data_IF_662429851156
#
_entry.id   IF_662429851156
#
_cell.length_a   1.000
_cell.length_b   1.000
_cell.length_c   1.000
_cell.angle_alpha   90.00
_cell.angle_beta   90.00
_cell.angle_gamma   90.00
#
_symmetry.space_group_name_H-M   'P 1'
#
loop_
_entity.id
_entity.type
_entity.pdbx_description
1 polymer ?
#
# COMPACT_ATOMS: atom_id res chain seq x y z
N UNK A 1 0.48 -11.73 -31.73
CA UNK A 1 -0.13 -10.69 -33.01
C UNK A 1 0.20 -9.38 -32.31
N UNK A 2 1.21 -8.96 -33.44
CA UNK A 2 1.24 -7.44 -33.81
C UNK A 2 0.26 -6.80 -33.42
N UNK A 3 0.00 -5.49 -32.80
CA UNK A 3 -1.13 -4.38 -32.20
C UNK A 3 -1.98 -3.40 -33.30
N UNK A 4 -2.87 -3.46 -33.64
CA UNK A 4 -3.29 -2.46 -34.57
C UNK A 4 -3.08 -0.86 -34.02
N UNK A 5 -2.28 -0.51 -33.68
CA UNK A 5 -1.01 0.38 -33.40
C UNK A 5 -0.39 0.91 -34.34
N UNK A 6 0.17 0.56 -34.75
CA UNK A 6 1.52 0.03 -35.55
C UNK A 6 1.22 1.42 -36.68
N UNK A 7 1.95 2.57 -36.30
CA UNK A 7 1.87 3.79 -36.79
C UNK A 7 1.53 5.31 -36.52
N UNK A 8 0.67 5.03 -35.24
CA UNK A 8 -0.30 6.46 -35.42
C UNK A 8 0.30 6.83 -34.05
N UNK A 9 0.73 8.36 -33.84
CA UNK A 9 1.21 8.79 -32.28
C UNK A 9 0.12 8.69 -31.47
N UNK A 10 0.27 8.44 -30.43
CA UNK A 10 -0.54 8.32 -29.40
C UNK A 10 -1.23 9.83 -29.26
N UNK A 11 -0.71 11.03 -28.98
CA UNK A 11 -1.50 12.05 -29.32
C UNK A 11 -2.44 12.30 -30.31
N UNK A 12 -2.50 11.68 -30.81
CA UNK A 12 -3.83 11.54 -32.25
C UNK A 12 -4.60 10.53 -32.27
N UNK A 13 -4.79 9.56 -30.96
CA UNK A 13 -5.53 8.81 -30.23
C UNK A 13 -6.85 9.38 -30.31
N UNK A 14 -8.21 8.84 -30.65
CA UNK A 14 -9.75 9.10 -30.36
C UNK A 14 -9.26 9.31 -28.79
N UNK A 15 -10.77 9.27 -28.27
CA UNK A 15 -11.05 9.04 -27.06
C UNK A 15 -11.42 7.55 -26.91
N UNK A 16 -12.06 6.79 -27.62
CA UNK A 16 -12.50 5.70 -27.99
C UNK A 16 -11.12 4.40 -28.23
N UNK A 17 -10.07 4.99 -29.17
CA UNK A 17 -9.01 4.60 -29.07
C UNK A 17 -8.63 4.12 -28.09
N UNK A 18 -7.74 5.29 -27.07
CA UNK A 18 -7.43 5.46 -25.83
C UNK A 18 -7.85 4.74 -25.15
N UNK A 19 -9.01 4.18 -24.50
CA UNK A 19 -9.98 3.43 -23.75
C UNK A 19 -9.67 1.78 -24.41
N UNK A 20 -9.84 1.50 -26.07
CA UNK A 20 -9.66 0.44 -25.75
C UNK A 20 -7.80 -0.28 -26.13
N UNK A 21 -7.70 0.50 -26.06
CA UNK A 21 -5.72 0.47 -25.77
C UNK A 21 -5.56 -0.21 -24.30
N UNK A 22 -6.51 0.36 -23.55
CA UNK A 22 -6.47 0.19 -21.96
C UNK A 22 -7.41 -1.16 -21.70
N UNK A 23 -8.73 -1.14 -22.02
CA UNK A 23 -9.15 -2.78 -22.38
C UNK A 23 -7.96 -3.59 -22.22
N UNK A 24 -7.70 -3.82 -23.80
CA UNK A 24 -6.18 -4.54 -24.50
C UNK A 24 -5.37 -4.80 -23.54
N UNK A 25 -4.51 -3.86 -22.98
CA UNK A 25 -3.56 -4.04 -22.13
C UNK A 25 -3.89 -4.75 -20.78
N UNK A 26 -5.44 -4.32 -20.27
CA UNK A 26 -5.86 -4.96 -19.16
C UNK A 26 -6.33 -7.02 -19.75
N UNK A 27 -6.76 -7.39 -20.87
CA UNK A 27 -6.91 -8.27 -20.87
C UNK A 27 -5.07 -9.39 -21.12
N UNK A 28 -4.24 -8.33 -21.72
CA UNK A 28 -2.91 -9.31 -22.07
C UNK A 28 -2.34 -10.45 -20.74
N UNK A 29 -2.01 -11.48 -21.00
CA UNK A 29 -1.32 -12.03 -19.87
C UNK A 29 0.03 -11.50 -19.69
N UNK A 30 0.60 -11.21 -20.44
CA UNK A 30 2.23 -10.91 -20.23
C UNK A 30 2.17 -8.90 -19.41
N UNK A 31 2.87 -8.73 -18.74
CA UNK A 31 3.39 -7.59 -18.55
C UNK A 31 3.32 -6.76 -19.03
N UNK A 32 3.20 -5.49 -18.99
CA UNK A 32 3.67 -4.34 -20.06
C UNK A 32 4.45 -3.25 -18.70
N UNK A 33 5.49 -3.44 -19.22
CA UNK A 33 6.63 -2.99 -18.23
C UNK A 33 7.29 -1.46 -18.72
N UNK A 34 6.42 -1.06 -19.56
CA UNK A 34 6.90 0.49 -19.44
C UNK A 34 6.94 1.45 -18.53
N UNK A 35 6.55 1.14 -17.77
CA UNK A 35 6.56 2.22 -16.88
C UNK A 35 6.67 0.96 -15.35
N UNK A 36 7.37 1.20 -14.44
CA UNK A 36 7.73 0.54 -13.37
C UNK A 36 6.45 0.73 -12.30
N UNK A 37 5.58 -0.40 -12.26
CA UNK A 37 5.31 -0.18 -10.52
C UNK A 37 5.06 -1.15 -10.04
N UNK A 38 5.48 -0.52 -8.38
CA UNK A 38 5.42 -1.56 -7.42
C UNK A 38 4.32 -0.85 -6.17
N UNK A 39 3.51 -1.92 -5.95
CA UNK A 39 2.35 -2.12 -4.94
C UNK A 39 2.26 -2.55 -4.18
N UNK A 40 1.52 -2.26 -2.54
CA UNK A 40 1.58 -2.68 -1.60
C UNK A 40 0.11 -3.50 -1.60
N UNK A 41 -0.35 -4.14 -1.05
CA UNK A 41 -2.01 -4.63 -0.79
C UNK A 41 -2.04 -5.28 0.76
N UNK A 42 -2.73 -4.61 1.33
CA UNK A 42 -2.72 -4.94 3.09
C UNK A 42 -4.34 -5.29 3.12
N UNK A 43 -4.77 -5.71 4.06
CA UNK A 43 -5.73 -6.20 4.63
C UNK A 43 -6.01 -5.56 6.09
N UNK A 44 -7.56 -5.20 6.44
CA UNK A 44 -8.08 -4.66 8.11
C UNK A 44 -9.49 -5.08 7.55
N UNK A 45 -9.94 -6.13 9.15
CA UNK A 45 -11.13 -6.16 9.40
C UNK A 45 -12.06 -5.11 9.62
N UNK A 46 -13.24 -5.05 8.84
CA UNK A 46 -13.91 -4.00 9.12
C UNK A 46 -15.26 -4.68 9.94
N UNK A 47 -15.44 -5.75 10.08
CA UNK A 47 -16.51 -6.50 10.74
C UNK A 47 -16.16 -7.82 10.73
N UNK A 48 -17.24 -8.28 11.26
CA UNK A 48 -17.47 -10.07 11.13
C UNK A 48 -17.58 -10.61 9.80
N UNK A 49 -17.32 -10.01 8.77
CA UNK A 49 -17.77 -11.03 7.40
C UNK A 49 -16.27 -9.63 6.25
N UNK A 50 -16.16 -8.54 6.22
CA UNK A 50 -15.79 -7.85 5.06
C UNK A 50 -14.29 -6.66 5.72
N UNK A 51 -13.33 -6.97 4.77
CA UNK A 51 -12.14 -6.52 5.15
C UNK A 51 -11.67 -5.57 4.10
N UNK A 52 -11.58 -4.01 4.42
CA UNK A 52 -10.86 -3.52 3.72
C UNK A 52 -9.42 -3.56 3.43
N UNK A 53 -9.17 -3.43 2.34
CA UNK A 53 -7.33 -4.01 1.09
C UNK A 53 -7.56 -2.77 0.52
N UNK A 54 -6.58 -1.90 1.31
CA UNK A 54 -6.22 -0.91 0.47
C UNK A 54 -4.91 -1.27 -0.05
N UNK A 55 -5.06 -0.25 -1.21
CA UNK A 55 -3.66 -0.82 -1.89
C UNK A 55 -2.45 0.36 -2.39
N UNK A 56 -1.58 0.85 -1.97
CA UNK A 56 -0.71 1.52 -2.30
C UNK A 56 -0.06 1.24 -3.28
N UNK A 57 0.42 2.03 -4.56
CA UNK A 57 1.13 1.98 -5.77
C UNK A 57 1.90 3.04 -5.12
N UNK A 58 3.56 2.55 -5.99
CA UNK A 58 4.19 3.65 -6.10
C UNK A 58 4.93 3.57 -7.63
N UNK A 59 4.98 4.90 -8.56
CA UNK A 59 5.76 4.56 -9.43
C UNK A 59 6.99 5.84 -9.27
N UNK A 60 7.83 5.85 -10.56
CA UNK A 60 9.14 6.35 -10.00
C UNK A 60 8.74 7.87 -10.99
N UNK A 61 8.76 9.38 -10.70
CA UNK A 61 8.52 10.53 -10.96
C UNK A 61 9.55 10.48 -12.39
N UNK A 62 10.31 9.99 -12.32
CA UNK A 62 11.54 9.90 -13.25
C UNK A 62 11.00 9.49 -14.39
N UNK A 63 10.06 8.49 -14.36
CA UNK A 63 9.26 8.01 -15.78
C UNK A 63 8.31 8.42 -16.31
N UNK A 64 7.98 9.69 -15.68
CA UNK A 64 6.80 10.40 -16.26
C UNK A 64 6.87 11.29 -17.08
N UNK A 65 6.22 11.84 -17.90
CA UNK A 65 6.71 13.19 -18.66
C UNK A 65 5.79 14.21 -18.22
N UNK A 66 6.25 15.21 -18.17
CA UNK A 66 5.14 16.38 -17.92
C UNK A 66 5.14 17.17 -19.17
N UNK A 67 3.67 17.29 -18.95
CA UNK A 67 3.21 18.41 -19.76
C UNK A 67 3.07 19.92 -19.01
N UNK A 68 3.32 21.24 -20.01
CA UNK A 68 2.68 22.12 -20.02
C UNK A 68 1.66 22.98 -19.98
N UNK A 69 0.63 22.97 -19.48
CA UNK A 69 -0.36 23.24 -19.59
C UNK A 69 -1.03 24.58 -18.85
N UNK A 70 -1.33 25.94 -18.81
CA UNK A 70 -1.98 26.93 -18.29
C UNK A 70 -0.72 27.80 -17.67
N UNK A 71 0.60 27.46 -17.74
CA UNK A 71 1.40 28.21 -17.23
C UNK A 71 1.93 27.04 -15.80
N UNK A 72 1.61 25.93 -15.70
CA UNK A 72 2.34 24.78 -14.76
C UNK A 72 2.81 23.78 -15.56
N UNK A 73 3.71 23.04 -14.92
CA UNK A 73 3.82 21.59 -15.71
C UNK A 73 2.68 20.26 -14.53
N UNK A 74 1.89 19.84 -15.45
CA UNK A 74 1.35 18.44 -14.97
C UNK A 74 1.98 17.34 -14.99
N UNK A 75 1.07 16.23 -14.67
CA UNK A 75 1.29 14.63 -15.35
C UNK A 75 -0.05 14.37 -14.40
N UNK A 76 -0.74 13.45 -16.08
CA UNK A 76 -1.69 12.56 -16.10
C UNK A 76 -1.34 11.30 -16.49
N UNK A 77 -1.92 10.79 -15.46
CA UNK A 77 -1.86 9.17 -15.25
C UNK A 77 -3.07 8.49 -15.02
N UNK A 78 -4.02 7.51 -16.21
CA UNK A 78 -4.98 6.81 -15.36
C UNK A 78 -4.46 5.56 -15.23
N UNK A 79 -5.45 4.90 -13.88
CA UNK A 79 -5.22 3.96 -13.34
C UNK A 79 -6.35 3.03 -13.63
N UNK A 80 -5.95 1.77 -13.82
CA UNK A 80 -7.40 0.49 -14.00
C UNK A 80 -6.79 -0.39 -12.93
N UNK A 81 -7.75 -0.84 -12.33
CA UNK A 81 -7.58 -2.32 -11.64
C UNK A 81 -8.44 -3.07 -11.62
N UNK A 82 -8.21 -4.84 -11.52
CA UNK A 82 -9.24 -5.53 -11.46
C UNK A 82 -8.39 -6.48 -10.38
N UNK A 83 -9.47 -7.01 -9.33
CA UNK A 83 -9.40 -7.80 -8.39
C UNK A 83 -10.57 -9.17 -9.11
N UNK A 84 -9.55 -10.49 -8.85
CA UNK A 84 -10.12 -11.57 -9.28
C UNK A 84 -10.34 -12.32 -8.28
N UNK A 85 -11.02 -13.07 -8.04
CA UNK A 85 -10.94 -14.46 -7.27
C UNK A 85 -10.39 -15.84 -7.99
N UNK A 86 -9.72 -16.80 -7.01
CA UNK A 86 -9.26 -17.94 -7.43
C UNK A 86 -9.75 -18.77 -8.83
N UNK A 87 -11.28 -18.73 -9.43
CA UNK A 87 -12.38 -18.87 -10.26
C UNK A 87 -11.87 -17.67 -11.45
N UNK A 88 -11.14 -16.27 -11.36
CA UNK A 88 -11.18 -16.01 -12.32
C UNK A 88 -12.13 -14.52 -12.63
N UNK A 89 -13.07 -14.68 -11.32
CA UNK A 89 -14.55 -13.85 -11.72
C UNK A 89 -14.25 -12.32 -10.80
N UNK A 90 -14.31 -11.44 -11.58
CA UNK A 90 -14.25 -9.99 -11.09
C UNK A 90 -15.13 -9.59 -10.08
N UNK A 91 -14.12 -9.44 -8.96
CA UNK A 91 -14.79 -9.25 -7.58
C UNK A 91 -14.83 -7.28 -7.19
N UNK A 92 -14.06 -6.92 -7.87
CA UNK A 92 -14.11 -5.54 -8.02
C UNK A 92 -12.98 -4.84 -8.84
N UNK A 93 -13.68 -3.48 -9.06
CA UNK A 93 -12.41 -2.92 -10.29
C UNK A 93 -12.45 -1.06 -9.59
N UNK A 94 -11.11 -0.73 -10.08
CA UNK A 94 -10.39 0.71 -9.96
C UNK A 94 -10.59 1.05 -11.25
N UNK A 95 -10.86 2.63 -11.83
CA UNK A 95 -10.60 3.44 -12.55
C UNK A 95 -10.76 4.53 -12.11
N UNK A 96 -8.90 5.22 -12.29
CA UNK A 96 -8.83 7.03 -11.57
C UNK A 96 -8.60 7.34 -13.07
N UNK A 97 -8.40 9.18 -12.80
CA UNK A 97 -7.65 9.68 -13.50
C UNK A 97 -6.93 10.57 -12.80
N UNK A 98 -5.56 10.89 -12.32
CA UNK A 98 -5.04 11.52 -11.54
C UNK A 98 -4.42 12.54 -12.54
N UNK A 99 -4.66 13.87 -11.99
CA UNK A 99 -4.15 15.11 -12.51
C UNK A 99 -3.15 15.36 -11.76
N UNK A 100 -1.75 15.56 -11.28
CA UNK A 100 -0.36 15.69 -10.82
C UNK A 100 -0.24 17.40 -11.00
N UNK A 101 -0.83 18.27 -10.42
CA UNK A 101 -0.24 20.06 -10.91
C UNK A 101 1.70 19.63 -9.92
N UNK A 102 2.16 20.38 -9.92
CA UNK A 102 3.53 20.77 -10.00
C UNK A 102 3.49 22.18 -10.18
N UNK A 103 2.70 23.04 -8.97
CA UNK A 103 2.68 24.12 -8.63
C UNK A 103 4.04 24.49 -8.22
N UNK A 104 4.96 25.47 -8.87
CA UNK A 104 6.24 25.70 -8.11
C UNK A 104 7.24 25.04 -7.44
N UNK A 105 7.30 23.46 -8.66
CA UNK A 105 8.05 22.93 -8.36
C UNK A 105 8.85 22.69 -9.87
N UNK A 106 9.87 22.62 -10.02
CA UNK A 106 10.61 21.84 -11.50
C UNK A 106 10.54 20.72 -11.69
N UNK A 107 10.48 20.19 -13.24
CA UNK A 107 10.46 18.93 -13.83
C UNK A 107 11.59 18.42 -12.56
N UNK A 108 12.86 18.39 -12.33
CA UNK A 108 14.32 17.74 -12.11
C UNK A 108 13.57 17.11 -10.34
N UNK A 109 12.80 18.39 -9.53
CA UNK A 109 12.18 17.86 -7.72
C UNK A 109 10.88 16.33 -8.61
N UNK A 110 10.56 16.43 -9.67
CA UNK A 110 9.51 15.23 -10.45
C UNK A 110 10.25 13.59 -10.10
N UNK A 111 11.78 14.02 -10.77
CA UNK A 111 12.46 13.08 -11.18
C UNK A 111 13.03 12.09 -9.89
N UNK A 112 13.03 12.94 -8.92
CA UNK A 112 13.60 12.73 -7.43
C UNK A 112 12.23 11.56 -6.44
N UNK A 113 11.24 12.20 -6.75
CA UNK A 113 10.36 11.67 -6.13
C UNK A 113 9.37 10.70 -6.33
N UNK A 114 8.94 9.36 -5.58
CA UNK A 114 7.86 8.90 -6.21
C UNK A 114 6.30 9.42 -6.50
N UNK A 115 5.86 8.84 -7.34
CA UNK A 115 4.23 9.35 -7.12
C UNK A 115 3.70 8.25 -6.90
N UNK A 116 2.78 8.52 -5.54
CA UNK A 116 1.77 7.82 -4.63
C UNK A 116 0.39 7.44 -5.15
N UNK A 117 0.10 6.36 -5.86
CA UNK A 117 -1.60 6.28 -6.04
C UNK A 117 -2.28 5.57 -4.85
N UNK A 118 -3.26 5.48 -4.27
CA UNK A 118 -3.68 4.88 -2.99
C UNK A 118 -5.36 4.73 -3.93
N UNK A 119 -5.63 3.33 -3.57
CA UNK A 119 -7.23 2.80 -3.93
C UNK A 119 -7.45 1.99 -2.55
N UNK A 120 -8.65 1.51 -2.85
CA UNK A 120 -8.83 0.29 -1.89
C UNK A 120 -10.36 -0.81 -2.22
N UNK A 121 -10.32 -1.72 -1.88
CA UNK A 121 -11.52 -2.33 -1.92
C UNK A 121 -12.16 -2.90 -0.80
N UNK A 122 -13.56 -3.53 -0.72
CA UNK A 122 -14.00 -4.42 0.55
C UNK A 122 -13.92 -5.63 -0.05
N UNK A 123 -13.65 -6.29 0.18
CA UNK A 123 -13.43 -7.93 0.13
C UNK A 123 -13.85 -8.81 1.28
N UNK A 124 -14.20 -10.08 0.76
CA UNK A 124 -14.48 -11.25 2.18
C UNK A 124 -13.26 -12.17 1.81
N UNK A 125 -12.90 -12.36 3.09
CA UNK A 125 -12.08 -13.71 2.93
C UNK A 125 -12.15 -14.34 1.80
N UNK A 126 -10.63 -14.97 1.18
CA UNK A 126 -10.88 -15.37 0.11
C UNK A 126 -8.82 -15.51 -0.83
N UNK A 127 -8.79 -15.77 -1.59
CA UNK A 127 -8.09 -15.86 -2.65
C UNK A 127 -7.93 -14.75 -3.61
N UNK A 128 -7.56 -13.87 -3.47
CA UNK A 128 -7.33 -13.18 -5.07
C UNK A 128 -5.92 -12.70 -5.94
N UNK A 129 -6.17 -12.15 -6.97
CA UNK A 129 -5.40 -11.52 -7.84
C UNK A 129 -5.94 -10.27 -8.01
N UNK A 130 -5.11 -9.16 -7.71
CA UNK A 130 -4.89 -7.82 -8.25
C UNK A 130 -3.92 -7.52 -9.58
N UNK A 131 -4.34 -7.21 -10.55
CA UNK A 131 -4.15 -6.83 -11.80
C UNK A 131 -3.69 -5.37 -11.79
N UNK A 132 -3.43 -4.49 -11.88
CA UNK A 132 -2.58 -3.07 -12.09
C UNK A 132 -2.70 -2.64 -13.11
N UNK A 133 -2.57 -1.17 -13.69
CA UNK A 133 -2.46 -0.81 -14.36
C UNK A 133 -2.00 0.65 -14.73
N UNK A 134 -0.96 1.38 -14.98
CA UNK A 134 -1.50 2.81 -14.99
C UNK A 134 -0.36 3.06 -16.31
N UNK A 135 -1.17 4.33 -17.11
CA UNK A 135 -0.88 4.58 -18.03
C UNK A 135 -0.72 6.58 -18.28
N UNK A 136 0.74 6.49 -18.75
CA UNK A 136 0.78 7.80 -18.77
C UNK A 136 -0.12 8.73 -19.77
N UNK A 137 -0.70 9.52 -19.90
CA UNK A 137 -1.39 10.46 -20.79
C UNK A 137 -1.25 11.26 -21.59
N UNK A 138 0.26 11.50 -21.55
CA UNK A 138 1.11 12.63 -22.35
C UNK A 138 1.98 11.43 -23.37
N UNK A 139 2.74 10.51 -22.92
CA UNK A 139 3.35 9.74 -23.84
C UNK A 139 2.42 8.45 -24.52
N UNK A 140 1.55 7.96 -23.84
CA UNK A 140 0.59 6.52 -23.77
C UNK A 140 1.74 5.18 -23.26
N UNK A 141 2.70 5.94 -23.11
CA UNK A 141 3.25 4.40 -22.01
C UNK A 141 2.20 4.02 -20.68
N UNK A 142 2.60 2.41 -20.88
CA UNK A 142 2.28 1.60 -19.79
C UNK A 142 2.87 0.63 -18.70
N UNK A 143 2.41 1.22 -17.90
CA UNK A 143 3.19 -0.40 -16.51
C UNK A 143 1.69 -1.22 -16.36
N UNK A 144 2.50 -2.27 -16.19
CA UNK A 144 1.04 -3.49 -15.45
C UNK A 144 2.01 -3.95 -14.10
N UNK A 145 1.11 -4.16 -13.10
CA UNK A 145 1.80 -4.62 -11.76
C UNK A 145 0.65 -6.15 -12.03
N UNK A 146 0.86 -7.63 -11.74
CA UNK A 146 0.40 -8.26 -11.02
C UNK A 146 0.85 -8.83 -9.50
N UNK A 147 -0.43 -9.13 -9.42
CA UNK A 147 -0.19 -10.11 -7.77
C UNK A 147 -0.86 -10.74 -7.31
N UNK A 148 -0.67 -12.00 -6.71
CA UNK A 148 -1.90 -12.72 -5.77
C UNK A 148 -1.46 -12.30 -4.58
N UNK A 149 -2.91 -12.31 -3.79
CA UNK A 149 -2.48 -12.40 -2.17
C UNK A 149 -3.95 -13.23 -1.66
N UNK A 150 -4.19 -13.05 0.03
CA UNK A 150 -4.98 -13.56 0.52
C UNK A 150 -5.54 -13.26 1.84
N UNK A 151 -6.75 -12.97 1.82
CA UNK A 151 -7.21 -12.42 3.39
C UNK A 151 -8.01 -13.42 3.76
N UNK A 152 -7.05 -13.83 5.32
CA UNK A 152 -7.59 -15.06 6.02
C UNK A 152 -8.71 -14.82 6.69
N UNK A 153 -10.00 -15.80 6.72
CA UNK A 153 -10.95 -15.44 7.82
C UNK A 153 -10.69 -15.56 9.51
N UNK A 154 -9.89 -14.20 9.97
CA UNK A 154 -9.78 -14.16 11.27
C UNK A 154 -10.64 -14.02 11.94
N UNK A 155 -11.90 -14.71 12.15
CA UNK A 155 -12.72 -15.06 13.02
C UNK A 155 -12.73 -16.77 13.32
N UNK A 156 -11.77 -17.00 12.47
CA UNK A 156 -11.39 -18.78 12.93
C UNK A 156 -10.18 -18.68 13.02
N UNK A 157 -9.68 -17.63 13.42
CA UNK A 157 -8.27 -17.83 14.14
C UNK A 157 -8.60 -18.08 15.47
N UNK A 158 -8.04 -18.97 16.08
CA UNK A 158 -8.20 -19.12 17.92
C UNK A 158 -6.69 -19.42 18.32
N UNK A 159 -5.67 -19.68 17.61
CA UNK A 159 -4.50 -20.55 17.66
C UNK A 159 -3.78 -19.27 18.23
N UNK A 160 -3.58 -17.92 17.89
CA UNK A 160 -3.09 -16.78 17.67
C UNK A 160 -3.63 -15.68 17.89
N UNK A 161 -3.52 -14.48 17.99
CA UNK A 161 -3.70 -13.21 17.78
C UNK A 161 -4.48 -12.55 16.42
N UNK A 162 -5.18 -12.23 16.19
CA UNK A 162 -6.04 -12.20 15.09
C UNK A 162 -5.89 -10.57 14.70
N UNK A 163 -4.57 -10.73 13.28
CA UNK A 163 -4.09 -9.06 13.46
C UNK A 163 -4.22 -8.78 11.65
N UNK A 164 -4.48 -7.29 11.50
CA UNK A 164 -4.14 -7.34 9.95
C UNK A 164 -3.15 -7.52 9.21
N UNK A 165 -2.51 -6.73 7.95
CA UNK A 165 -1.99 -7.04 7.33
C UNK A 165 -0.48 -5.61 8.54
N UNK A 166 0.86 -6.06 8.81
CA UNK A 166 1.77 -4.93 9.13
C UNK A 166 2.18 -4.18 8.36
N UNK A 167 1.84 -3.00 7.99
CA UNK A 167 2.12 -2.21 7.73
C UNK A 167 3.15 -1.14 8.03
N UNK A 168 4.40 -1.47 7.31
CA UNK A 168 6.03 -0.45 7.35
C UNK A 168 6.03 0.46 6.61
N UNK A 169 6.26 2.05 7.22
CA UNK A 169 6.01 3.10 6.64
C UNK A 169 7.79 4.08 7.06
N UNK A 170 8.14 4.78 6.13
CA UNK A 170 9.16 5.39 6.46
C UNK A 170 8.29 7.20 6.33
N UNK A 171 7.71 7.02 6.38
CA UNK A 171 6.56 8.50 5.85
C UNK A 171 5.71 8.61 6.93
N UNK A 172 4.78 9.36 7.64
CA UNK A 172 3.83 10.24 7.62
C UNK A 172 3.30 11.45 7.24
N UNK A 173 2.66 11.45 7.04
CA UNK A 173 2.11 12.75 5.98
C UNK A 173 1.10 13.60 6.41
N UNK A 174 0.74 14.66 6.49
CA UNK A 174 -0.60 15.56 7.11
C UNK A 174 -1.30 15.12 5.43
N UNK A 175 -2.61 15.20 6.07
CA UNK A 175 -3.55 14.88 4.56
C UNK A 175 -3.77 15.99 3.67
N UNK A 176 -3.41 16.93 4.42
CA UNK A 176 -3.28 18.44 3.63
C UNK A 176 -2.56 18.84 2.95
N UNK A 177 -0.83 18.26 3.23
CA UNK A 177 0.57 18.37 2.60
C UNK A 177 0.33 16.98 1.42
N UNK A 178 -0.84 16.04 1.65
CA UNK A 178 -0.72 14.90 0.66
C UNK A 178 -1.19 15.29 -0.86
N UNK A 179 -0.48 16.72 -1.41
CA UNK A 179 -0.03 16.96 -2.65
C UNK A 179 -0.65 15.87 -3.67
N UNK A 180 0.27 15.02 -3.22
CA UNK A 180 0.80 13.81 -4.37
C UNK A 180 0.44 12.37 -3.59
N UNK A 181 -0.78 12.51 -2.74
CA UNK A 181 -1.65 11.57 -3.03
C UNK A 181 -2.75 11.24 -3.46
N UNK A 182 -2.84 10.53 -4.47
CA UNK A 182 -4.23 11.10 -5.43
C UNK A 182 -5.33 9.28 -5.41
N UNK A 183 -6.10 10.05 -5.30
CA UNK A 183 -6.98 8.34 -4.88
C UNK A 183 -8.07 8.32 -4.45
N UNK A 184 -8.47 10.35 -3.55
CA UNK A 184 -9.74 10.26 -2.90
C UNK A 184 -10.89 10.19 -2.51
N UNK A 185 -11.35 9.39 -3.79
CA UNK A 185 -13.12 9.33 -3.99
C UNK A 185 -12.94 8.03 -3.92
N UNK A 186 -12.45 6.67 -3.66
CA UNK A 186 -12.46 5.73 -3.64
C UNK A 186 -11.73 5.19 -1.99
N UNK A 187 -11.62 5.56 -1.59
CA UNK A 187 -11.36 5.08 -0.29
C UNK A 187 -12.02 5.43 0.62
N UNK A 188 -12.41 4.48 1.53
CA UNK A 188 -13.51 4.34 2.38
C UNK A 188 -13.20 5.07 3.62
N UNK A 189 -14.33 5.66 3.92
CA UNK A 189 -14.10 6.78 5.62
C UNK A 189 -13.42 6.31 6.57
N UNK A 190 -13.64 5.25 7.04
CA UNK A 190 -12.79 4.57 7.52
C UNK A 190 -11.18 3.86 7.33
N UNK A 191 -10.38 4.04 6.31
CA UNK A 191 -9.27 3.80 6.24
C UNK A 191 -7.79 3.65 7.09
N UNK A 192 -8.02 2.53 7.84
CA UNK A 192 -7.02 2.63 9.22
C UNK A 192 -5.88 3.23 9.11
N UNK A 193 -4.89 3.49 7.91
CA UNK A 193 -3.99 3.97 7.76
C UNK A 193 -4.41 5.89 7.98
N UNK A 194 -5.31 6.44 8.33
CA UNK A 194 -5.58 7.45 8.13
C UNK A 194 -5.74 8.06 9.48
N UNK A 195 -5.20 8.49 10.50
CA UNK A 195 -5.79 8.67 12.02
C UNK A 195 -5.06 10.38 12.28
N UNK A 196 -6.12 10.82 13.05
CA UNK A 196 -5.68 12.40 13.42
C UNK A 196 -5.13 13.18 12.52
N UNK A 197 -5.54 13.02 11.15
CA UNK A 197 -5.73 14.01 9.75
C UNK A 197 -4.10 13.55 8.93
N UNK A 198 -3.30 12.73 10.00
CA UNK A 198 -1.95 12.12 8.92
C UNK A 198 -2.40 10.58 8.56
N UNK A 199 -1.36 10.49 7.23
CA UNK A 199 -1.95 9.09 6.71
C UNK A 199 -0.30 8.63 6.66
N UNK A 200 -0.05 7.45 7.03
CA UNK A 200 0.86 6.32 6.71
C UNK A 200 0.92 6.26 5.60
N UNK A 201 1.61 6.25 5.04
CA UNK A 201 2.84 5.97 3.20
C UNK A 201 3.50 4.49 3.53
N UNK A 202 2.90 3.30 3.08
CA UNK A 202 3.50 2.44 3.25
C UNK A 202 5.05 2.26 2.13
N UNK A 203 6.30 1.45 2.79
CA UNK A 203 6.90 1.51 2.19
C UNK A 203 7.05 0.19 1.50
N UNK A 204 6.54 0.23 -0.33
CA UNK A 204 6.68 -0.97 -0.52
C UNK A 204 7.43 -1.37 -1.18
N UNK A 205 8.58 -0.73 -1.68
CA UNK A 205 10.18 -1.28 -2.07
C UNK A 205 11.16 -1.75 0.02
N UNK A 206 10.19 -1.56 0.70
CA UNK A 206 10.70 -1.87 2.33
C UNK A 206 12.21 -1.39 2.03
N UNK A 207 12.60 -0.05 1.73
CA UNK A 207 13.66 0.15 1.93
C UNK A 207 13.72 1.55 2.81
N UNK A 208 14.47 1.49 4.27
CA UNK A 208 14.21 2.86 5.29
C UNK A 208 15.65 3.86 4.82
N UNK A 209 15.42 4.68 5.19
CA UNK A 209 16.72 5.82 5.05
C UNK A 209 17.24 5.46 6.60
N UNK A 210 18.39 5.35 7.61
CA UNK A 210 18.49 5.00 8.75
C UNK A 210 18.26 7.05 9.60
N UNK A 211 18.72 7.64 8.67
CA UNK A 211 18.71 8.84 9.33
C UNK A 211 16.87 9.26 9.42
N UNK A 212 15.79 8.41 9.36
CA UNK A 212 14.32 8.67 9.60
C UNK A 212 13.86 7.83 10.64
N UNK A 213 13.06 7.84 11.00
CA UNK A 213 11.84 7.29 11.84
C UNK A 213 11.49 6.30 10.71
N UNK A 214 11.12 4.47 11.59
CA UNK A 214 10.19 4.16 10.75
C UNK A 214 9.13 3.73 11.71
N UNK A 215 8.13 3.54 10.85
CA UNK A 215 6.87 3.70 11.52
C UNK A 215 6.48 1.66 11.38
N UNK A 216 5.31 1.54 12.24
CA UNK A 216 5.08 0.28 12.03
C UNK A 216 3.38 0.51 12.86
N UNK A 217 2.79 -0.09 11.92
CA UNK A 217 1.18 -0.14 12.23
C UNK A 217 0.47 -1.32 11.64
N UNK A 218 -0.41 -1.76 12.66
CA UNK A 218 -1.53 -3.25 12.29
C UNK A 218 -2.68 -2.79 13.56
N UNK A 219 -3.71 -3.94 13.03
CA UNK A 219 -4.77 -3.79 14.28
C UNK A 219 -4.73 -5.21 14.60
N UNK A 220 -5.10 -5.54 16.08
CA UNK A 220 -5.02 -6.75 16.21
C UNK A 220 -6.88 -6.67 17.16
N UNK A 221 -7.94 -7.57 16.93
CA UNK A 221 -8.81 -7.95 16.93
C UNK A 221 -9.06 -8.95 17.85
N UNK A 222 -9.55 -8.79 19.13
CA UNK A 222 -10.19 -9.11 20.31
C UNK A 222 -11.54 -9.69 20.55
N UNK A 223 -11.89 -10.42 19.55
CA UNK A 223 -13.08 -10.65 19.28
C UNK A 223 -13.97 -11.66 20.62
N UNK A 224 -15.10 -10.77 21.18
CA UNK A 224 -15.52 -11.48 22.11
C UNK A 224 -14.99 -11.49 23.76
N UNK A 225 -13.64 -10.51 23.84
CA UNK A 225 -13.22 -9.81 24.85
C UNK A 225 -14.17 -8.77 25.72
N UNK A 226 -14.72 -9.11 26.92
CA UNK A 226 -15.31 -8.00 27.90
C UNK A 226 -14.79 -7.74 28.74
N UNK A 227 -13.78 -7.00 29.17
CA UNK A 227 -13.54 -5.76 28.52
C UNK A 227 -12.13 -6.26 27.48
N UNK A 228 -11.34 -5.41 26.53
CA UNK A 228 -10.72 -5.69 25.76
C UNK A 228 -9.11 -6.19 26.66
N UNK A 229 -8.35 -6.86 26.08
CA UNK A 229 -6.96 -6.73 27.40
C UNK A 229 -6.15 -5.93 26.58
N UNK A 230 -4.76 -5.64 27.29
CA UNK A 230 -4.32 -4.98 27.06
C UNK A 230 -3.32 -6.32 26.44
N UNK A 231 -2.53 -5.22 25.22
CA UNK A 231 -1.63 -6.01 24.41
C UNK A 231 -0.49 -5.80 23.95
N UNK A 232 0.89 -6.22 24.23
CA UNK A 232 1.91 -5.75 24.14
C UNK A 232 2.75 -5.95 22.73
N UNK A 233 3.25 -5.17 21.94
CA UNK A 233 4.03 -5.38 20.90
C UNK A 233 5.65 -4.28 20.79
N UNK A 234 6.41 -5.35 20.25
CA UNK A 234 7.46 -5.13 19.62
C UNK A 234 8.19 -5.31 18.28
N UNK A 235 9.86 -4.66 17.84
CA UNK A 235 9.92 -4.98 16.62
C UNK A 235 11.65 -5.53 16.61
N UNK A 236 11.77 -6.33 16.32
CA UNK A 236 12.88 -6.62 16.49
C UNK A 236 13.69 -7.17 14.92
N UNK A 237 15.30 -6.48 14.66
CA UNK A 237 15.71 -6.45 13.53
C UNK A 237 16.43 -8.21 13.82
N UNK A 238 16.81 -8.87 12.95
CA UNK A 238 17.50 -9.65 12.64
C UNK A 238 18.60 -9.46 11.86
N UNK A 239 20.07 -9.38 11.85
CA UNK A 239 21.28 -9.91 10.60
C UNK A 239 21.96 -10.81 10.19
N UNK A 240 21.79 -11.62 9.60
CA UNK A 240 22.08 -12.97 9.10
C UNK A 240 21.27 -14.26 10.70
N UNK A 241 20.22 -13.93 11.00
CA UNK A 241 19.47 -14.88 11.97
C UNK A 241 19.84 -14.29 13.50
N UNK A 242 21.08 -14.03 13.63
CA UNK A 242 21.25 -13.17 14.68
C UNK A 242 20.30 -11.80 15.04
N UNK A 243 20.07 -11.40 16.52
CA UNK A 243 19.11 -10.38 17.10
C UNK A 243 20.12 -9.36 16.83
N UNK A 244 19.82 -8.44 16.37
CA UNK A 244 21.14 -7.15 15.86
C UNK A 244 20.20 -5.63 17.05
N UNK A 245 19.05 -5.79 16.82
CA UNK A 245 18.32 -4.86 17.44
C UNK A 245 16.57 -5.44 18.12
N UNK A 246 16.15 -4.46 19.46
CA UNK A 246 14.75 -4.97 19.53
C UNK A 246 14.36 -3.56 20.39
N UNK A 247 13.38 -3.04 20.33
CA UNK A 247 12.36 -2.01 20.67
C UNK A 247 11.82 -2.85 22.18
N UNK A 248 12.15 -1.73 22.90
CA UNK A 248 11.21 -1.58 24.00
C UNK A 248 9.77 -2.36 24.06
N UNK A 249 9.13 -3.69 24.51
CA UNK A 249 7.76 -3.32 24.32
C UNK A 249 6.65 -2.36 24.67
N UNK A 250 5.99 -1.65 23.53
CA UNK A 250 4.81 -1.16 24.00
C UNK A 250 3.56 -1.68 24.13
N UNK A 251 3.26 -1.29 25.27
CA UNK A 251 1.52 -2.16 26.11
C UNK A 251 0.68 -0.97 25.04
N UNK A 252 -0.39 -1.50 25.14
CA UNK A 252 -1.71 -0.48 24.07
C UNK A 252 -2.90 -1.73 24.67
N UNK A 253 -3.21 -0.64 25.08
CA UNK A 253 -4.45 -0.88 26.38
C UNK A 253 -5.91 -0.17 26.06
N UNK A 254 -6.32 0.67 25.01
CA UNK A 254 -7.00 1.15 24.15
C UNK A 254 -7.36 0.34 22.82
N UNK A 255 -9.05 -0.33 22.92
CA UNK A 255 -9.44 -0.70 21.78
C UNK A 255 -10.65 -0.03 21.38
N UNK A 256 -10.74 0.39 19.89
CA UNK A 256 -12.19 0.94 20.06
C UNK A 256 -13.70 0.43 20.31
N UNK A 257 -14.72 0.72 20.25
CA UNK A 257 -15.65 0.74 20.68
C UNK A 257 -16.57 -0.11 19.30
N UNK A 258 -15.97 -1.05 19.03
CA UNK A 258 -16.74 -1.92 18.20
C UNK A 258 -16.68 -2.89 18.43
N UNK A 259 -17.64 -4.26 17.54
CA UNK A 259 -17.86 -5.45 17.65
C UNK A 259 -16.70 -6.20 18.11
N UNK A 260 -15.12 -5.85 17.29
CA UNK A 260 -14.30 -6.70 17.05
C UNK A 260 -13.14 -6.36 18.01
N UNK A 261 -13.79 -5.01 18.76
CA UNK A 261 -12.60 -4.70 20.07
C UNK A 261 -11.19 -4.54 19.45
N UNK A 262 -11.18 -3.81 18.01
CA UNK A 262 -10.27 -3.24 17.22
C UNK A 262 -9.34 -2.21 17.95
N UNK A 263 -7.60 -3.13 18.02
CA UNK A 263 -6.77 -2.36 19.18
C UNK A 263 -5.90 -2.49 17.98
N UNK A 264 -5.33 -0.94 17.57
CA UNK A 264 -4.98 -0.05 16.43
C UNK A 264 -3.50 -0.54 17.38
N UNK A 265 -2.09 -0.79 16.92
CA UNK A 265 -0.69 -0.78 17.45
C UNK A 265 0.26 -0.15 16.31
N UNK A 266 0.65 0.85 16.91
CA UNK A 266 1.66 2.30 16.50
C UNK A 266 3.03 1.86 16.79
N UNK A 267 3.82 1.88 16.40
CA UNK A 267 5.46 1.88 16.80
C UNK A 267 6.10 3.13 16.14
N UNK A 268 6.88 3.49 16.75
CA UNK A 268 8.09 4.24 15.83
C UNK A 268 8.97 4.47 16.85
N UNK A 269 10.37 3.96 15.70
CA UNK A 269 11.26 3.38 16.14
C UNK A 269 12.33 4.25 15.34
N UNK A 270 13.37 4.90 16.34
CA UNK A 270 14.94 5.75 15.43
C UNK A 270 15.23 4.28 14.73
N UNK A 271 16.26 4.47 13.79
CA UNK A 271 17.23 3.38 12.97
C UNK A 271 18.46 3.50 13.26
N UNK A 272 18.72 5.01 14.32
CA UNK A 272 20.69 5.44 14.05
C UNK A 272 21.10 4.59 14.31
N UNK A 273 20.78 3.65 15.50
CA UNK A 273 22.17 2.35 15.64
C UNK A 273 22.35 1.86 15.01
N UNK A 274 21.45 1.44 13.66
CA UNK A 274 21.97 0.23 13.03
C UNK A 274 22.50 0.73 11.84
N UNK A 275 23.62 -0.65 11.30
CA UNK A 275 24.69 -0.48 10.14
C UNK A 275 23.35 -0.67 8.80
N UNK A 276 24.02 0.19 7.26
CA UNK A 276 23.16 -0.21 6.86
C UNK A 276 23.59 -1.66 6.39
N UNK A 277 22.82 -1.77 5.64
CA UNK A 277 22.57 -3.70 4.82
C UNK A 277 20.82 -4.25 4.94
N UNK A 278 21.11 -5.30 5.05
CA UNK A 278 19.42 -5.87 4.65
C UNK A 278 19.38 -6.90 6.46
N UNK A 279 18.49 -6.65 6.65
CA UNK A 279 17.96 -7.32 7.83
C UNK A 279 16.27 -7.79 7.81
N UNK A 280 16.24 -8.82 8.66
CA UNK A 280 14.62 -9.65 8.57
C UNK A 280 13.55 -8.41 9.89
N UNK A 281 13.02 -7.90 9.45
CA UNK A 281 12.37 -7.21 10.29
C UNK A 281 11.41 -7.94 11.11
N UNK A 282 10.70 -8.17 12.11
CA UNK A 282 10.21 -9.03 12.74
C UNK A 282 9.30 -8.19 14.05
N UNK A 283 7.41 -8.12 13.52
CA UNK A 283 7.17 -7.47 14.48
C UNK A 283 6.03 -8.16 15.37
N UNK A 284 6.09 -8.27 16.44
CA UNK A 284 5.63 -9.49 17.33
C UNK A 284 4.39 -8.04 18.61
N UNK A 285 3.30 -9.31 18.37
CA UNK A 285 2.54 -9.01 19.41
C UNK A 285 1.97 -9.78 20.28
N UNK A 286 1.74 -9.69 22.10
CA UNK A 286 1.66 -10.37 22.58
C UNK A 286 0.61 -10.13 23.35
N UNK A 287 0.05 -11.04 24.11
CA UNK A 287 -1.66 -10.93 24.83
C UNK A 287 -1.23 -11.93 26.00
N UNK A 288 -0.41 -11.34 27.31
CA UNK A 288 -0.29 -12.02 28.71
C UNK A 288 -1.26 -13.16 29.19
N UNK A 289 -2.31 -12.00 29.13
CA UNK A 289 -3.80 -12.58 29.42
C UNK A 289 -4.59 -13.78 29.19
N UNK A 290 -4.07 -14.10 27.49
CA UNK A 290 -4.54 -15.02 26.42
C UNK A 290 -3.63 -15.84 26.73
N UNK A 291 -2.16 -15.87 27.13
CA UNK A 291 -1.23 -16.70 26.63
C UNK A 291 -0.90 -16.85 25.30
N UNK A 292 -1.08 -16.01 24.43
CA UNK A 292 -1.07 -16.09 22.47
C UNK A 292 -0.48 -15.23 22.38
N UNK A 293 0.75 -15.26 21.16
CA UNK A 293 1.37 -14.42 20.44
C UNK A 293 1.53 -14.45 18.66
N UNK A 294 1.59 -13.74 18.00
CA UNK A 294 1.78 -13.77 16.73
C UNK A 294 2.89 -12.77 16.38
N UNK A 295 3.65 -13.42 15.17
CA UNK A 295 5.02 -12.16 14.87
C UNK A 295 5.02 -12.60 12.95
N UNK A 296 4.77 -11.28 12.61
CA UNK A 296 5.15 -11.56 11.49
C UNK A 296 6.51 -10.71 10.86
N UNK A 297 6.54 -11.22 9.85
CA UNK A 297 8.32 -11.44 8.94
C UNK A 297 8.52 -10.44 7.75
N UNK A 298 9.45 -9.42 7.28
CA UNK A 298 9.60 -9.30 6.05
C UNK A 298 11.19 -9.01 6.08
N UNK A 299 11.71 -9.45 5.24
CA UNK A 299 13.02 -8.50 4.75
C UNK A 299 12.77 -7.11 4.40
N UNK A 300 13.63 -6.46 4.74
CA UNK A 300 13.97 -4.66 4.49
C UNK A 300 15.34 -4.10 4.39
N UNK A 301 15.75 -2.90 3.84
CA UNK A 301 16.82 -2.98 3.51
C UNK A 301 17.31 -1.51 4.37
N UNK A 302 18.25 -1.33 5.14
CA UNK A 302 18.60 0.21 5.69
C UNK A 302 19.81 0.82 4.92
N UNK A 303 19.36 2.21 4.62
CA UNK A 303 20.43 3.02 4.37
C UNK A 303 20.67 4.17 4.81
N UNK A 304 21.94 4.45 4.39
CA UNK A 304 22.32 6.20 4.56
C UNK A 304 21.18 7.10 4.53
#
# INVERSE_FOLDING_TARGET
>A
RQGYYAGKQFGRFTAAEKERQLHDALMLGDPITEITIAAEVNFFQLNSAEYFVPVAVKIPGSELVLARRGGAERTVIDFIGEVKDEYGVTMANVRDKVDIKLSGETAPQLARRPIQYDTGFTLLPGTYSLKLLARDNETGRIGTYLTAFTIPNLNKEQQRIPISSVVLSGQLVDLEDALYTVGKKNLPAANPMIQQGRKLIPSVTRVFSMGRDMYVYLQAYQLGASPAQPLFAFVTFYRGGTKAFQTPPVAVTAAMENRLKTTPLRLSLSLDGLQPGRYTCQVSVVDPSSQKAVFWQAPIMLVR
#
